data_IF_392399784333
#
_entry.id   IF_392399784333
#
_cell.length_a   1.000
_cell.length_b   1.000
_cell.length_c   1.000
_cell.angle_alpha   90.00
_cell.angle_beta   90.00
_cell.angle_gamma   90.00
#
_symmetry.space_group_name_H-M   'P 1'
#
loop_
_entity.id
_entity.type
_entity.pdbx_description
1 polymer ?
#
# COMPACT_ATOMS: atom_id res chain seq x y z
N UNK A 1 -11.22 22.73 0.83
CA UNK A 1 -12.03 21.60 0.51
C UNK A 1 -11.09 20.42 -0.53
N UNK A 2 -10.58 21.16 -1.38
CA UNK A 2 -10.12 20.17 -2.57
C UNK A 2 -8.41 19.56 -1.85
N UNK A 3 -7.84 20.63 -1.53
CA UNK A 3 -6.79 20.15 -0.73
C UNK A 3 -6.72 18.98 0.51
N UNK A 4 -7.78 19.18 1.44
CA UNK A 4 -7.92 18.12 2.11
C UNK A 4 -8.54 16.52 1.18
N UNK A 5 -9.30 16.46 0.75
CA UNK A 5 -9.57 15.27 -0.06
C UNK A 5 -8.37 15.04 -0.54
N UNK A 6 -7.04 15.61 -1.39
CA UNK A 6 -5.88 15.32 -1.97
C UNK A 6 -5.22 14.39 -0.86
N UNK A 7 -4.97 15.67 0.64
CA UNK A 7 -4.04 14.50 1.46
C UNK A 7 -4.67 12.80 1.99
N UNK A 8 -5.77 13.00 2.06
CA UNK A 8 -6.91 11.97 2.51
C UNK A 8 -6.46 10.84 1.40
N UNK A 9 -6.62 10.94 -0.05
CA UNK A 9 -6.37 10.30 -0.86
C UNK A 9 -5.00 9.51 -1.20
N UNK A 10 -3.78 10.49 -0.31
CA UNK A 10 -2.38 10.47 -0.48
C UNK A 10 -2.63 9.34 1.20
N UNK A 11 -3.64 9.30 2.18
CA UNK A 11 -3.25 8.99 3.31
C UNK A 11 -3.64 7.24 2.99
N UNK A 12 -4.54 6.97 2.14
CA UNK A 12 -5.26 5.54 2.03
C UNK A 12 -3.89 4.78 1.68
N UNK A 13 -2.88 5.01 0.14
CA UNK A 13 -2.50 3.91 -0.03
C UNK A 13 -0.99 3.83 1.26
N UNK A 14 -0.86 5.44 1.71
CA UNK A 14 0.64 4.96 2.78
C UNK A 14 -0.15 4.34 4.12
N UNK A 15 -1.14 4.14 4.22
CA UNK A 15 -1.90 3.04 5.33
C UNK A 15 -1.95 2.03 5.27
N UNK A 16 -2.58 2.18 3.72
CA UNK A 16 -2.22 0.10 2.85
C UNK A 16 -0.97 -0.27 3.76
N UNK A 17 -0.12 0.69 3.42
CA UNK A 17 1.41 -0.07 3.31
C UNK A 17 1.74 -0.01 4.46
N UNK A 18 1.84 0.58 5.41
CA UNK A 18 2.19 0.09 7.08
C UNK A 18 1.20 -0.76 7.68
N UNK A 19 -0.06 -1.05 7.21
CA UNK A 19 -0.53 -2.25 7.64
C UNK A 19 0.20 -3.31 7.13
N UNK A 20 0.68 -3.16 5.88
CA UNK A 20 1.39 -4.66 5.63
C UNK A 20 2.88 -4.71 6.13
N UNK A 21 3.27 -3.16 6.10
CA UNK A 21 4.96 -3.52 6.83
C UNK A 21 4.48 -4.09 8.02
N UNK A 22 3.45 -3.65 8.78
CA UNK A 22 3.41 -3.94 10.01
C UNK A 22 3.22 -5.30 10.46
N UNK A 23 2.01 -6.02 9.16
CA UNK A 23 1.70 -7.67 9.79
C UNK A 23 2.93 -8.36 8.96
N UNK A 24 4.22 -7.87 8.36
CA UNK A 24 5.48 -8.48 7.82
C UNK A 24 6.66 -8.62 9.09
N UNK A 25 6.49 -7.57 9.67
CA UNK A 25 7.72 -6.76 10.67
C UNK A 25 7.24 -7.88 12.24
N UNK A 26 5.55 -7.79 12.47
CA UNK A 26 5.08 -8.25 13.79
C UNK A 26 4.55 -9.80 13.22
N UNK A 27 4.93 -10.61 11.91
CA UNK A 27 4.11 -11.39 12.08
C UNK A 27 2.79 -11.15 12.55
N UNK A 28 1.72 -10.13 12.09
CA UNK A 28 0.34 -9.65 12.53
C UNK A 28 -0.45 -10.37 11.24
N UNK A 29 -1.46 -10.95 11.62
CA UNK A 29 -2.12 -11.20 10.60
C UNK A 29 -2.97 -9.63 9.84
N UNK A 30 -2.38 -9.60 8.56
CA UNK A 30 -3.26 -8.93 7.46
C UNK A 30 -4.91 -9.19 7.57
N UNK A 31 -5.69 -8.66 8.15
CA UNK A 31 -6.91 -8.77 8.26
C UNK A 31 -7.57 -9.09 6.59
N UNK A 32 -7.65 -10.73 6.30
CA UNK A 32 -8.28 -11.19 5.31
C UNK A 32 -10.08 -11.20 5.32
N UNK A 33 -10.14 -10.29 4.58
CA UNK A 33 -12.09 -10.36 4.35
C UNK A 33 -12.38 -12.08 4.94
N UNK A 34 -12.97 -12.30 6.03
CA UNK A 34 -13.91 -12.95 6.71
C UNK A 34 -15.40 -13.54 5.45
N UNK A 35 -15.70 -13.50 4.25
CA UNK A 35 -16.35 -13.91 3.43
C UNK A 35 -16.42 -14.58 3.01
N UNK A 36 -17.10 -15.84 3.69
CA UNK A 36 -17.07 -17.38 2.95
C UNK A 36 -17.67 -17.77 1.98
N UNK A 37 -18.16 -16.60 1.38
CA UNK A 37 -18.85 -17.23 0.26
C UNK A 37 -18.01 -16.24 -1.05
N UNK A 38 -16.96 -16.10 -1.44
CA UNK A 38 -16.40 -15.98 -2.70
C UNK A 38 -16.24 -16.68 -3.59
N UNK A 39 -17.05 -15.82 -4.56
CA UNK A 39 -16.60 -16.79 -6.03
C UNK A 39 -15.35 -17.29 -6.18
N UNK A 40 -14.96 -18.40 -6.80
CA UNK A 40 -13.44 -19.15 -6.59
C UNK A 40 -12.48 -18.59 -7.63
N UNK A 41 -13.59 -17.29 -8.60
CA UNK A 41 -12.15 -16.62 -9.59
C UNK A 41 -11.59 -14.96 -9.16
N UNK A 42 -13.22 -14.86 -7.61
CA UNK A 42 -12.42 -13.79 -6.82
C UNK A 42 -11.05 -14.31 -5.94
N UNK A 43 -11.08 -15.01 -5.36
CA UNK A 43 -9.79 -15.87 -4.65
C UNK A 43 -8.56 -16.27 -5.69
N UNK A 44 -9.01 -16.72 -6.64
CA UNK A 44 -7.99 -17.36 -7.88
C UNK A 44 -6.99 -15.95 -8.62
N UNK A 45 -7.92 -15.42 -8.76
CA UNK A 45 -7.64 -14.19 -9.70
C UNK A 45 -7.49 -12.67 -9.02
N UNK A 46 -8.51 -12.17 -8.65
CA UNK A 46 -8.89 -11.20 -7.89
C UNK A 46 -7.61 -10.79 -6.88
N UNK A 47 -7.90 -11.82 -5.83
CA UNK A 47 -7.01 -11.59 -4.58
C UNK A 47 -5.13 -11.55 -5.25
N UNK A 48 -4.77 -12.71 -5.91
CA UNK A 48 -3.34 -12.24 -6.51
C UNK A 48 -3.38 -10.92 -7.55
N UNK A 49 -4.24 -10.59 -7.89
CA UNK A 49 -3.79 -9.04 -9.15
C UNK A 49 -3.64 -8.41 -8.26
N UNK A 50 -4.61 -7.95 -7.31
CA UNK A 50 -4.77 -6.81 -6.14
C UNK A 50 -3.00 -7.23 -5.36
N UNK A 51 -2.96 -7.98 -4.98
CA UNK A 51 -1.36 -8.15 -4.36
C UNK A 51 -0.07 -7.81 -5.44
N UNK A 52 -0.51 -8.22 -6.58
CA UNK A 52 0.98 -7.91 -7.04
C UNK A 52 0.47 -7.10 -8.49
N UNK A 53 -0.34 -6.50 -9.08
CA UNK A 53 -0.03 -5.50 -9.27
C UNK A 53 -0.60 -4.27 -8.83
N UNK A 54 -2.16 -4.14 -8.83
CA UNK A 54 -2.95 -3.20 -7.54
C UNK A 54 -1.63 -2.60 -6.26
N UNK A 55 -1.01 -2.96 -6.01
CA UNK A 55 -0.58 -2.71 -4.32
C UNK A 55 0.65 -2.04 -4.77
N UNK A 56 2.01 -2.92 -5.60
CA UNK A 56 2.69 -2.10 -5.70
C UNK A 56 2.28 -0.58 -7.25
N UNK A 57 1.50 -0.45 -7.57
CA UNK A 57 1.49 0.11 -8.64
C UNK A 57 0.79 1.54 -7.73
N UNK A 58 -0.11 1.04 -6.99
CA UNK A 58 -0.64 2.29 -6.01
C UNK A 58 0.59 3.30 -5.68
N UNK A 59 1.67 2.53 -4.95
CA UNK A 59 3.02 3.09 -4.15
C UNK A 59 3.87 3.66 -5.30
N UNK A 60 3.81 3.23 -6.24
CA UNK A 60 4.63 3.96 -7.11
C UNK A 60 3.95 5.11 -7.61
N UNK A 61 2.33 5.11 -7.78
CA UNK A 61 1.73 6.52 -8.47
C UNK A 61 1.74 7.41 -7.62
N UNK A 62 1.98 6.76 -5.90
CA UNK A 62 1.81 7.91 -4.62
C UNK A 62 3.02 8.70 -4.23
N UNK A 63 4.01 7.90 -5.09
CA UNK A 63 5.49 8.29 -4.45
C UNK A 63 5.80 9.05 -6.15
N UNK A 64 5.38 9.14 -7.26
CA UNK A 64 5.60 9.76 -8.26
C UNK A 64 4.78 11.06 -7.99
N UNK A 65 3.50 10.89 -7.68
CA UNK A 65 2.61 12.37 -7.10
C UNK A 65 2.88 13.49 -6.19
N UNK A 66 3.29 12.66 -5.01
CA UNK A 66 4.38 13.55 -4.16
C UNK A 66 5.22 13.82 -4.57
N UNK A 67 6.20 13.80 -5.71
CA UNK A 67 7.50 13.95 -6.31
C UNK A 67 7.07 15.13 -7.42
N UNK A 68 6.43 14.67 -8.24
CA UNK A 68 5.77 15.90 -8.99
C UNK A 68 5.03 17.33 -7.70
N UNK A 69 4.37 16.63 -7.19
CA UNK A 69 4.03 18.37 -6.35
C UNK A 69 4.76 18.66 -5.37
N UNK A 70 5.89 18.32 -5.24
CA UNK A 70 7.11 18.72 -4.29
C UNK A 70 6.59 18.56 -2.78
N UNK A 71 6.14 17.51 -2.25
CA UNK A 71 5.63 17.12 -1.21
C UNK A 71 6.15 16.28 -0.61
N UNK A 72 7.72 17.10 -0.04
CA UNK A 72 9.27 16.23 -0.28
C UNK A 72 8.54 15.35 1.13
N UNK A 73 7.72 15.65 2.68
CA UNK A 73 7.40 15.24 3.80
C UNK A 73 6.65 13.80 3.54
N UNK A 74 5.57 13.89 2.31
CA UNK A 74 5.32 12.40 2.02
C UNK A 74 5.72 11.85 1.24
N UNK A 75 6.58 12.13 0.17
CA UNK A 75 7.39 11.24 -0.37
C UNK A 75 8.48 10.72 0.24
N UNK A 76 9.08 11.14 0.75
CA UNK A 76 10.30 10.47 2.41
C UNK A 76 9.10 9.40 2.81
N UNK A 77 8.04 9.47 3.14
CA UNK A 77 6.97 8.72 4.07
C UNK A 77 7.16 7.38 3.57
N UNK A 78 6.84 7.85 2.00
CA UNK A 78 6.98 6.60 0.56
C UNK A 78 7.95 5.67 0.92
N UNK A 79 9.01 6.64 0.45
CA UNK A 79 10.38 5.85 0.11
C UNK A 79 10.99 5.37 1.63
N UNK A 80 10.64 5.63 2.58
CA UNK A 80 11.22 5.11 4.31
C UNK A 80 10.19 3.72 4.04
N UNK A 81 8.96 3.33 3.74
CA UNK A 81 7.92 2.26 3.78
C UNK A 81 8.60 1.57 2.38
N UNK A 82 8.90 1.89 1.55
CA UNK A 82 9.37 1.36 0.42
C UNK A 82 10.77 0.53 0.98
N UNK A 83 11.49 1.51 1.03
CA UNK A 83 13.10 0.88 1.14
C UNK A 83 12.52 -0.07 2.92
N UNK A 84 12.49 0.69 3.46
CA UNK A 84 11.78 -0.25 4.89
C UNK A 84 11.81 -1.67 4.93
N UNK A 85 10.44 -2.33 3.74
CA UNK A 85 10.37 -2.92 3.40
C UNK A 85 11.34 -3.68 2.62
N UNK A 86 11.54 -3.16 2.06
CA UNK A 86 13.28 -4.00 0.35
C UNK A 86 14.30 -4.37 1.70
N UNK A 87 14.42 -3.49 2.76
CA UNK A 87 15.77 -4.22 3.78
C UNK A 87 14.98 -5.12 4.46
N UNK A 88 13.93 -5.16 5.06
CA UNK A 88 13.49 -6.24 5.91
C UNK A 88 13.07 -7.59 4.99
N UNK A 89 12.65 -7.75 3.43
CA UNK A 89 12.86 -8.38 2.70
C UNK A 89 14.02 -9.40 2.45
N UNK A 90 15.14 -8.93 2.69
CA UNK A 90 16.67 -9.38 2.55
C UNK A 90 16.58 -9.72 1.28
N UNK A 91 16.48 -8.87 0.58
CA UNK A 91 16.66 -9.09 -1.31
C UNK A 91 17.24 -7.81 -1.49
#
# INVERSE_FOLDING_TARGET
MMTFIRYSLLLLPLCWYVLIWDSIVFNGSIPRPTINNYPPWVDGLLVPIFWLVITPLSFFIGSIYTAYKKLWWWFAAYMILGFGFWVYLRI
#
